data_IF_584228111024
#
_entry.id   IF_584228111024
#
_cell.length_a   1.000
_cell.length_b   1.000
_cell.length_c   1.000
_cell.angle_alpha   90.00
_cell.angle_beta   90.00
_cell.angle_gamma   90.00
#
_symmetry.space_group_name_H-M   'P 1'
#
loop_
_entity.id
_entity.type
_entity.pdbx_description
1 polymer ?
#
# COMPACT_ATOMS: atom_id res chain seq x y z
N UNK A 1 -54.73 30.16 -33.57
CA UNK A 1 -53.57 31.12 -33.53
C UNK A 1 -53.24 31.00 -32.14
N UNK A 2 -52.32 30.70 -31.33
CA UNK A 2 -52.08 30.67 -29.63
C UNK A 2 -50.72 31.39 -29.30
N UNK A 3 -51.00 32.50 -28.35
CA UNK A 3 -50.14 33.90 -28.27
C UNK A 3 -48.95 33.38 -27.34
N UNK A 4 -47.69 33.60 -27.88
CA UNK A 4 -46.90 32.78 -27.08
C UNK A 4 -46.81 34.21 -25.73
N UNK A 5 -46.34 32.58 -25.00
CA UNK A 5 -45.99 33.50 -23.27
C UNK A 5 -44.95 34.00 -23.71
N UNK A 6 -43.93 35.32 -23.23
CA UNK A 6 -42.92 35.98 -23.00
C UNK A 6 -42.99 36.03 -21.82
N UNK A 7 -42.70 35.25 -21.00
CA UNK A 7 -42.03 35.61 -19.22
C UNK A 7 -41.51 36.31 -19.45
N UNK A 8 -41.31 37.17 -17.87
CA UNK A 8 -40.19 38.53 -17.69
C UNK A 8 -39.56 37.85 -17.32
N UNK A 9 -38.12 38.33 -18.41
CA UNK A 9 -36.50 37.69 -17.73
C UNK A 9 -36.27 37.69 -16.23
N UNK A 10 -36.24 37.05 -15.54
CA UNK A 10 -35.15 36.92 -14.17
C UNK A 10 -34.32 38.18 -13.75
N UNK A 11 -33.92 38.17 -12.94
CA UNK A 11 -32.85 38.94 -12.90
C UNK A 11 -31.81 38.45 -12.85
N UNK A 12 -31.26 36.70 -12.45
CA UNK A 12 -30.24 36.76 -13.21
C UNK A 12 -29.80 36.92 -14.75
N UNK A 13 -31.04 36.38 -14.90
CA UNK A 13 -30.82 37.00 -16.92
C UNK A 13 -30.31 38.02 -17.13
N UNK A 14 -31.01 39.16 -16.81
CA UNK A 14 -31.03 40.61 -17.24
C UNK A 14 -29.59 40.99 -16.57
N UNK A 15 -29.26 40.81 -15.20
CA UNK A 15 -27.92 40.66 -14.61
C UNK A 15 -26.65 40.37 -15.14
N UNK A 16 -26.90 39.19 -15.70
CA UNK A 16 -25.53 38.08 -15.93
C UNK A 16 -24.94 39.08 -17.06
N UNK A 17 -23.19 38.80 -16.44
CA UNK A 17 -22.33 39.23 -17.33
C UNK A 17 -21.58 37.96 -17.78
N UNK A 18 -21.33 37.80 -19.24
CA UNK A 18 -20.88 36.41 -19.54
C UNK A 18 -18.99 36.94 -19.48
N UNK A 19 -18.99 38.10 -19.62
CA UNK A 19 -17.01 37.72 -19.48
C UNK A 19 -16.90 38.12 -17.82
N UNK A 20 -17.49 38.49 -17.15
CA UNK A 20 -17.28 38.19 -15.84
C UNK A 20 -17.43 36.96 -15.19
N UNK A 21 -18.35 35.96 -15.88
CA UNK A 21 -18.72 35.38 -15.26
C UNK A 21 -17.56 34.38 -15.95
N UNK A 22 -16.91 34.36 -16.59
CA UNK A 22 -16.14 33.19 -17.76
C UNK A 22 -14.42 33.37 -16.84
N UNK A 23 -14.07 34.76 -16.36
CA UNK A 23 -13.37 35.35 -15.78
C UNK A 23 -13.47 34.65 -14.36
N UNK A 24 -14.53 34.71 -13.39
CA UNK A 24 -14.27 34.26 -12.04
C UNK A 24 -14.33 32.64 -12.30
N UNK A 25 -15.01 31.81 -13.72
CA UNK A 25 -14.30 30.36 -13.80
C UNK A 25 -13.20 30.01 -13.91
N UNK A 26 -12.54 30.76 -14.53
CA UNK A 26 -10.99 30.61 -14.81
C UNK A 26 -10.33 30.75 -13.23
N UNK A 27 -10.59 31.66 -12.36
CA UNK A 27 -10.18 31.90 -11.28
C UNK A 27 -10.78 30.77 -10.53
N UNK A 28 -11.53 30.45 -10.52
CA UNK A 28 -12.18 29.22 -9.76
C UNK A 28 -11.45 28.29 -10.04
N UNK A 29 -11.34 27.39 -11.37
CA UNK A 29 -10.05 26.36 -11.58
C UNK A 29 -9.15 26.55 -11.27
N UNK A 30 -8.16 27.68 -11.29
CA UNK A 30 -7.20 27.39 -10.73
C UNK A 30 -6.84 27.73 -9.44
N UNK A 31 -7.61 28.07 -8.26
CA UNK A 31 -7.81 27.86 -7.59
C UNK A 31 -7.77 26.40 -6.73
N UNK A 32 -8.44 25.81 -7.49
CA UNK A 32 -8.95 24.12 -7.01
C UNK A 32 -7.37 23.50 -7.71
N UNK A 33 -6.72 23.88 -8.74
CA UNK A 33 -5.61 23.60 -9.06
C UNK A 33 -4.35 23.36 -8.20
N UNK A 34 -4.47 24.85 -7.77
CA UNK A 34 -3.63 25.01 -6.50
C UNK A 34 -3.42 23.82 -4.85
N UNK A 35 -5.18 24.29 -4.68
CA UNK A 35 -5.31 23.12 -3.71
C UNK A 35 -4.85 21.88 -3.82
N UNK A 36 -4.90 21.45 -4.95
CA UNK A 36 -4.87 20.00 -5.36
C UNK A 36 -3.25 19.96 -5.52
N UNK A 37 -2.39 20.73 -5.99
CA UNK A 37 -0.89 20.70 -6.01
C UNK A 37 -0.69 20.40 -4.68
N UNK A 38 -0.81 21.55 -3.61
CA UNK A 38 -0.67 21.81 -2.32
C UNK A 38 -1.04 20.43 -1.48
N UNK A 39 -1.94 19.63 -1.63
CA UNK A 39 -2.61 18.72 -1.29
C UNK A 39 -1.54 17.26 -1.48
N UNK A 40 -1.47 17.15 -3.04
CA UNK A 40 -0.16 16.13 -3.52
C UNK A 40 1.13 16.24 -2.97
N UNK A 41 1.84 17.29 -2.90
CA UNK A 41 3.08 17.58 -2.41
C UNK A 41 2.94 17.17 -0.83
N UNK A 42 1.92 17.41 -0.09
CA UNK A 42 1.60 17.40 1.39
C UNK A 42 1.57 15.76 1.45
N UNK A 43 0.69 15.37 0.46
CA UNK A 43 0.56 13.68 0.51
C UNK A 43 2.30 12.79 -0.03
N UNK A 44 2.77 13.60 -1.04
CA UNK A 44 4.18 12.22 -1.39
C UNK A 44 4.74 12.67 0.00
N UNK A 45 5.15 14.17 0.50
CA UNK A 45 5.80 14.10 1.92
C UNK A 45 5.49 13.22 2.94
N UNK A 46 4.55 13.22 3.39
CA UNK A 46 3.92 11.97 4.25
C UNK A 46 4.29 10.21 3.63
N UNK A 47 4.08 10.54 2.45
CA UNK A 47 4.29 8.97 2.21
C UNK A 47 5.47 8.65 2.06
N UNK A 48 6.75 9.29 1.82
CA UNK A 48 8.21 9.51 1.73
C UNK A 48 8.72 9.13 2.76
N UNK A 49 7.84 10.45 3.90
CA UNK A 49 8.62 9.96 5.54
C UNK A 49 8.12 8.87 5.87
N UNK A 50 7.10 8.60 5.78
CA UNK A 50 6.57 7.09 6.67
C UNK A 50 7.62 5.61 5.92
N UNK A 51 7.85 5.91 4.55
CA UNK A 51 8.44 4.66 3.19
C UNK A 51 10.24 4.89 4.39
N UNK A 52 10.49 5.90 4.45
CA UNK A 52 12.26 6.41 4.65
C UNK A 52 12.00 5.76 6.06
N UNK A 53 11.33 6.18 7.16
CA UNK A 53 10.70 5.30 8.18
C UNK A 53 11.18 4.08 8.64
N UNK A 54 9.91 3.27 7.89
CA UNK A 54 9.99 2.09 7.61
C UNK A 54 11.30 1.50 7.02
N UNK A 55 11.70 1.55 6.00
CA UNK A 55 12.93 1.15 5.31
C UNK A 55 14.27 1.45 6.08
N UNK A 56 14.30 2.15 6.96
CA UNK A 56 15.53 2.35 8.01
C UNK A 56 15.72 1.24 9.02
N UNK A 57 14.42 0.19 9.04
CA UNK A 57 14.41 -0.62 10.07
C UNK A 57 14.46 -1.81 9.76
N UNK A 58 13.89 -2.13 8.28
CA UNK A 58 14.11 -3.24 7.30
C UNK A 58 15.20 -3.66 6.94
N UNK A 59 15.68 -5.17 7.60
CA UNK A 59 16.88 -5.47 7.08
C UNK A 59 17.20 -6.49 6.34
N UNK A 60 17.63 -6.20 4.89
CA UNK A 60 17.62 -7.30 3.65
C UNK A 60 17.80 -8.49 4.56
N UNK A 61 16.73 -9.56 4.20
CA UNK A 61 17.63 -11.11 4.14
C UNK A 61 17.19 -11.68 3.53
N UNK A 62 18.17 -12.94 2.45
CA UNK A 62 18.18 -13.66 1.01
C UNK A 62 18.72 -14.85 1.82
N UNK A 63 17.80 -15.64 1.36
CA UNK A 63 18.26 -17.28 1.90
C UNK A 63 18.52 -17.94 0.69
N UNK A 64 19.28 -19.13 0.38
CA UNK A 64 19.98 -19.60 -1.10
C UNK A 64 19.11 -21.04 -0.80
N UNK A 65 18.90 -21.43 -1.79
CA UNK A 65 18.32 -23.31 -1.78
C UNK A 65 19.20 -23.98 -1.49
N UNK A 66 18.82 -24.61 -0.51
CA UNK A 66 19.24 -25.68 0.58
C UNK A 66 19.94 -25.41 1.70
N UNK A 67 19.69 -24.07 2.00
CA UNK A 67 19.42 -23.60 3.55
C UNK A 67 18.56 -23.52 4.51
N UNK A 68 19.38 -24.04 5.65
CA UNK A 68 18.68 -24.44 6.94
C UNK A 68 17.95 -23.31 7.09
N UNK A 69 16.80 -23.39 7.71
CA UNK A 69 15.88 -21.89 8.03
C UNK A 69 15.02 -22.40 9.14
N UNK A 70 15.08 -21.67 10.24
CA UNK A 70 13.94 -22.04 11.46
C UNK A 70 13.04 -21.11 10.37
N UNK A 71 11.03 -21.06 11.04
CA UNK A 71 9.66 -20.62 10.82
C UNK A 71 9.82 -19.75 11.41
N UNK A 72 9.27 -18.88 11.93
CA UNK A 72 8.06 -18.38 12.97
C UNK A 72 7.11 -19.24 13.01
N UNK A 73 6.76 -19.28 14.43
CA UNK A 73 5.56 -19.79 14.83
C UNK A 73 4.04 -18.48 14.16
N UNK A 74 3.10 -18.86 13.46
CA UNK A 74 2.17 -18.15 13.31
C UNK A 74 1.32 -18.51 14.63
N UNK A 75 0.46 -17.55 15.20
CA UNK A 75 -0.49 -17.47 16.37
C UNK A 75 -1.79 -18.55 15.94
N UNK A 76 -1.66 -19.93 16.82
CA UNK A 76 -2.39 -21.19 16.61
C UNK A 76 -2.82 -21.08 17.90
N UNK A 77 -4.10 -21.70 17.89
CA UNK A 77 -5.12 -21.84 19.03
C UNK A 77 -4.78 -22.29 20.32
N UNK A 78 -3.48 -23.21 20.33
CA UNK A 78 -2.59 -24.15 21.18
C UNK A 78 -1.28 -23.38 21.60
N UNK A 79 -1.57 -21.75 21.53
CA UNK A 79 0.54 -21.05 22.42
C UNK A 79 -0.03 -20.78 23.57
N UNK A 80 0.89 -21.51 24.34
CA UNK A 80 1.19 -21.25 25.92
C UNK A 80 2.34 -20.44 26.02
N UNK A 81 2.72 -19.51 27.35
CA UNK A 81 3.39 -18.90 26.97
C UNK A 81 5.26 -19.93 27.43
N UNK A 82 4.98 -21.03 27.17
CA UNK A 82 6.73 -21.80 26.93
C UNK A 82 6.70 -22.25 25.77
N UNK A 83 5.20 -22.40 24.24
CA UNK A 83 5.62 -22.45 22.91
C UNK A 83 6.92 -21.78 22.01
N UNK A 84 7.49 -22.42 21.98
CA UNK A 84 8.87 -21.79 21.20
C UNK A 84 8.29 -20.68 20.13
N UNK A 85 9.01 -19.63 19.62
CA UNK A 85 8.67 -18.11 19.26
C UNK A 85 8.80 -19.46 17.94
N UNK A 86 9.87 -20.17 17.22
CA UNK A 86 10.52 -20.23 15.91
C UNK A 86 10.56 -21.95 16.23
N UNK A 87 10.46 -22.95 14.85
CA UNK A 87 10.04 -23.96 14.59
C UNK A 87 11.08 -24.70 13.51
N UNK A 88 11.12 -25.47 13.28
CA UNK A 88 11.92 -26.56 12.74
C UNK A 88 13.70 -26.80 12.78
N UNK A 89 14.34 -27.29 12.08
CA UNK A 89 14.48 -26.73 10.89
C UNK A 89 13.79 -27.23 10.00
N UNK A 90 13.61 -26.87 8.70
CA UNK A 90 13.29 -26.47 7.37
C UNK A 90 14.34 -26.14 6.39
N UNK A 91 14.47 -26.71 5.29
CA UNK A 91 15.24 -26.23 3.59
C UNK A 91 14.53 -25.45 3.06
N UNK A 92 15.19 -24.45 2.19
CA UNK A 92 14.56 -23.72 1.20
C UNK A 92 14.50 -24.64 0.16
N UNK A 93 13.32 -24.32 -0.90
CA UNK A 93 13.48 -25.32 -1.92
C UNK A 93 13.95 -24.07 -2.87
N UNK A 94 13.20 -23.40 -3.24
CA UNK A 94 13.67 -21.87 -3.83
C UNK A 94 12.67 -20.70 -3.78
N UNK A 95 13.10 -19.35 -4.43
CA UNK A 95 12.61 -18.65 -4.02
C UNK A 95 11.59 -18.35 -5.07
N UNK A 96 10.53 -17.73 -4.61
CA UNK A 96 9.03 -17.82 -5.00
C UNK A 96 9.14 -16.16 -6.26
N UNK A 97 9.59 -15.23 -5.32
CA UNK A 97 9.57 -14.32 -6.12
C UNK A 97 9.78 -12.93 -4.84
N UNK A 98 10.29 -11.58 -4.82
CA UNK A 98 10.35 -10.68 -3.35
C UNK A 98 9.88 -11.08 -1.97
N UNK A 99 10.86 -12.27 -2.52
CA UNK A 99 11.54 -12.69 -0.87
C UNK A 99 10.52 -13.25 -0.03
N UNK A 100 9.65 -14.44 -0.85
CA UNK A 100 9.36 -15.12 -0.36
C UNK A 100 9.85 -16.63 -0.78
N UNK A 101 9.84 -17.55 0.01
CA UNK A 101 10.20 -18.83 0.21
C UNK A 101 9.30 -19.84 0.07
N UNK A 102 9.56 -21.39 -0.78
CA UNK A 102 9.12 -21.99 -0.31
C UNK A 102 10.14 -23.26 0.55
N UNK A 103 9.46 -24.31 1.82
CA UNK A 103 10.10 -24.88 2.68
C UNK A 103 9.98 -25.81 2.18
N UNK A 104 10.74 -27.15 2.50
CA UNK A 104 10.70 -28.17 2.99
C UNK A 104 10.97 -29.23 4.55
N UNK A 105 10.18 -29.73 4.88
CA UNK A 105 10.70 -30.59 5.93
C UNK A 105 11.76 -31.12 5.97
N UNK A 106 12.47 -32.24 6.89
CA UNK A 106 13.70 -32.97 7.11
C UNK A 106 13.55 -33.81 6.08
N UNK A 107 12.43 -34.14 5.60
CA UNK A 107 11.45 -35.66 5.19
C UNK A 107 11.59 -35.81 3.66
N UNK A 108 12.40 -33.99 3.19
CA UNK A 108 11.62 -33.75 2.01
C UNK A 108 10.06 -33.56 1.56
N UNK A 109 9.50 -33.47 2.61
CA UNK A 109 7.72 -32.94 1.89
C UNK A 109 8.25 -31.50 2.10
N UNK A 110 7.42 -31.03 1.45
CA UNK A 110 7.54 -29.25 0.88
C UNK A 110 6.08 -29.38 1.56
N UNK A 111 6.18 -28.22 2.48
CA UNK A 111 5.26 -27.51 2.99
C UNK A 111 4.09 -26.86 2.21
N UNK A 112 3.34 -26.91 1.96
CA UNK A 112 2.13 -26.09 1.21
C UNK A 112 1.73 -24.69 0.96
N UNK A 113 2.32 -24.09 2.24
CA UNK A 113 2.43 -22.26 1.87
C UNK A 113 4.10 -21.84 2.05
N UNK A 114 3.70 -20.55 1.35
CA UNK A 114 5.03 -19.88 0.80
C UNK A 114 5.23 -19.16 2.31
N UNK A 115 6.57 -19.06 2.58
CA UNK A 115 7.13 -17.92 3.74
C UNK A 115 7.89 -16.72 3.22
N UNK A 116 7.77 -15.42 3.66
CA UNK A 116 8.50 -14.39 3.52
C UNK A 116 9.54 -14.19 4.53
N UNK A 117 10.44 -14.14 3.98
CA UNK A 117 12.24 -13.71 4.47
C UNK A 117 12.16 -13.27 5.81
N UNK A 118 11.19 -12.26 6.36
CA UNK A 118 11.16 -11.92 7.62
C UNK A 118 10.25 -12.38 8.68
N UNK A 119 9.87 -13.67 8.52
CA UNK A 119 9.23 -15.48 9.46
C UNK A 119 9.99 -15.95 9.11
N UNK A 120 11.40 -16.16 8.42
CA UNK A 120 12.73 -16.73 8.57
C UNK A 120 13.76 -16.27 9.37
N UNK A 121 14.71 -17.51 9.58
CA UNK A 121 16.03 -17.17 10.31
C UNK A 121 16.43 -18.58 9.52
N UNK A 122 18.08 -17.78 9.97
CA UNK A 122 19.27 -18.80 9.85
C UNK A 122 19.35 -20.34 10.71
N UNK A 123 19.36 -20.93 10.27
CA UNK A 123 19.15 -22.12 11.76
C UNK A 123 20.43 -22.22 12.43
N UNK A 124 21.64 -22.17 11.21
CA UNK A 124 22.97 -21.78 12.20
C UNK A 124 23.62 -20.59 11.97
N UNK A 125 23.68 -19.52 12.72
CA UNK A 125 24.27 -18.33 12.52
C UNK A 125 25.83 -18.04 13.62
#
# INVERSE_FOLDING_TARGET
MIPVEIGEPSPRMTLFEPSRNEEELRTNLDLIQEVREIAHIKEYVVKTRAARKYNQKVVPRSFKTGDLVLKKVTMTTNKNKLTPLWEGPFRIINETGQGAYKLENLEKKALPRTWNAASLRMYYS
#
